data_IF_449865682754
#
_entry.id   IF_449865682754
#
_cell.length_a   1.000
_cell.length_b   1.000
_cell.length_c   1.000
_cell.angle_alpha   90.00
_cell.angle_beta   90.00
_cell.angle_gamma   90.00
#
_symmetry.space_group_name_H-M   'P 1'
#
loop_
_entity.id
_entity.type
_entity.pdbx_description
1 polymer ?
#
# COMPACT_ATOMS: atom_id res chain seq x y z
N UNK A 1 5.14 19.30 5.90
CA UNK A 1 5.99 19.88 6.13
C UNK A 1 6.60 20.92 5.36
N UNK A 2 7.19 20.61 4.28
CA UNK A 2 7.69 22.14 3.26
C UNK A 2 6.90 23.20 3.47
N UNK A 3 5.44 23.37 3.18
CA UNK A 3 4.71 24.71 3.31
C UNK A 3 4.78 25.12 4.82
N UNK A 4 4.68 24.02 6.11
CA UNK A 4 4.89 24.74 7.03
C UNK A 4 6.55 25.10 7.36
N UNK A 5 7.32 24.91 6.82
CA UNK A 5 8.75 25.20 6.54
C UNK A 5 9.32 26.81 5.87
N UNK A 6 7.73 26.94 5.25
CA UNK A 6 7.65 28.66 4.86
C UNK A 6 8.44 28.95 3.03
N UNK A 7 8.34 27.39 2.73
CA UNK A 7 8.75 27.03 1.44
C UNK A 7 7.52 27.73 0.18
N UNK A 8 8.02 27.96 -0.66
CA UNK A 8 6.78 28.74 -1.63
C UNK A 8 6.16 27.89 -2.43
N UNK A 9 5.38 27.56 -3.58
CA UNK A 9 4.47 26.74 -4.24
C UNK A 9 5.06 26.04 -5.10
N UNK A 10 5.95 26.87 -5.78
CA UNK A 10 6.93 26.29 -6.67
C UNK A 10 7.80 24.99 -6.27
N UNK A 11 8.56 25.35 -4.86
CA UNK A 11 9.19 24.39 -4.29
C UNK A 11 9.08 23.13 -3.28
N UNK A 12 7.48 23.92 -3.05
CA UNK A 12 6.64 22.43 -2.67
C UNK A 12 5.91 21.67 -3.79
N UNK A 13 5.49 22.00 -4.98
CA UNK A 13 5.57 21.05 -6.32
C UNK A 13 6.55 20.70 -6.55
N UNK A 14 7.66 20.85 -6.68
CA UNK A 14 9.02 20.16 -6.88
C UNK A 14 9.57 18.89 -6.12
N UNK A 15 9.32 19.22 -4.41
CA UNK A 15 9.57 18.31 -3.37
C UNK A 15 8.33 17.28 -3.97
N UNK A 16 7.21 17.52 -3.97
CA UNK A 16 5.99 16.70 -3.98
C UNK A 16 6.26 15.79 -5.36
N UNK A 17 6.80 15.97 -6.78
CA UNK A 17 7.03 15.79 -7.51
C UNK A 17 7.95 14.51 -7.62
N UNK A 18 9.27 14.78 -6.78
CA UNK A 18 10.27 14.11 -6.60
C UNK A 18 10.25 12.87 -5.81
N UNK A 19 9.33 13.44 -4.49
CA UNK A 19 8.39 12.33 -3.39
C UNK A 19 7.65 10.92 -4.53
N UNK A 20 6.83 11.51 -5.02
CA UNK A 20 6.15 10.53 -6.06
C UNK A 20 6.61 9.69 -6.95
N UNK A 21 7.52 10.41 -6.97
CA UNK A 21 8.58 9.37 -8.23
C UNK A 21 9.74 8.27 -7.13
N UNK A 22 9.34 8.46 -6.16
CA UNK A 22 10.34 7.56 -4.69
C UNK A 22 8.82 6.70 -4.08
N UNK A 23 7.84 7.07 -4.22
CA UNK A 23 6.51 6.48 -3.59
C UNK A 23 6.33 4.92 -4.18
N UNK A 24 5.62 3.99 -3.42
CA UNK A 24 5.54 3.00 -4.20
C UNK A 24 3.94 2.75 -3.03
N UNK A 25 3.01 2.00 -3.53
CA UNK A 25 1.99 1.64 -2.83
C UNK A 25 1.45 0.42 -3.52
N UNK A 26 1.35 -0.44 -2.21
CA UNK A 26 0.89 -2.03 -2.52
C UNK A 26 -0.44 -2.12 -2.03
N UNK A 27 -1.33 -2.78 -2.36
CA UNK A 27 -2.65 -3.18 -1.68
C UNK A 27 -2.56 -4.51 -1.34
N UNK A 28 -2.84 -5.12 -0.32
CA UNK A 28 -3.29 -6.12 0.01
C UNK A 28 -4.81 -6.65 -0.16
N UNK A 29 -5.37 -7.37 -1.04
CA UNK A 29 -6.71 -7.52 -1.06
C UNK A 29 -7.37 -9.05 -0.60
N UNK A 30 -8.52 -9.15 0.22
CA UNK A 30 -9.30 -9.89 1.16
C UNK A 30 -9.76 -10.55 0.15
N UNK A 31 -10.59 -10.08 -0.81
CA UNK A 31 -11.71 -10.47 -2.11
C UNK A 31 -11.89 -9.59 -2.82
N UNK A 32 -11.18 -10.51 -4.22
CA UNK A 32 -11.29 -10.37 -5.23
C UNK A 32 -12.58 -9.84 -5.68
N UNK A 33 -13.59 -9.73 -4.89
CA UNK A 33 -15.19 -9.12 -5.39
C UNK A 33 -15.52 -7.82 -5.85
N UNK A 34 -15.07 -7.15 -4.95
CA UNK A 34 -15.06 -5.29 -4.93
C UNK A 34 -14.42 -5.07 -6.45
N UNK A 35 -12.85 -5.83 -6.84
CA UNK A 35 -12.08 -5.54 -7.87
C UNK A 35 -13.17 -5.80 -9.01
N UNK A 36 -13.61 -7.09 -9.17
CA UNK A 36 -14.67 -7.25 -10.13
C UNK A 36 -15.67 -6.45 -10.26
N UNK A 37 -16.08 -6.33 -9.51
CA UNK A 37 -17.97 -5.41 -9.62
C UNK A 37 -17.49 -3.78 -9.50
N UNK A 38 -16.20 -3.77 -9.32
CA UNK A 38 -15.35 -2.24 -9.77
C UNK A 38 -14.86 -2.23 -11.21
N UNK A 39 -15.11 -3.10 -12.00
CA UNK A 39 -14.07 -3.28 -13.22
C UNK A 39 -12.39 -2.64 -13.15
N UNK A 40 -12.07 -2.98 -12.04
CA UNK A 40 -10.93 -2.78 -12.24
C UNK A 40 -10.00 -4.43 -12.33
N UNK A 41 -11.15 -5.46 -11.86
CA UNK A 41 -9.67 -6.86 -12.16
C UNK A 41 -9.21 -6.87 -14.05
N UNK A 42 -9.82 -6.51 -14.91
CA UNK A 42 -9.86 -6.36 -16.30
C UNK A 42 -8.12 -5.79 -16.76
N UNK A 43 -7.70 -4.62 -15.80
CA UNK A 43 -6.64 -4.37 -15.90
C UNK A 43 -5.49 -4.30 -14.78
N UNK A 44 -5.78 -5.82 -14.01
CA UNK A 44 -4.94 -6.33 -13.41
C UNK A 44 -4.59 -7.90 -14.17
N UNK A 45 -3.84 -7.62 -15.33
CA UNK A 45 -3.34 -8.89 -16.33
C UNK A 45 -2.84 -9.81 -15.21
N UNK A 46 -3.20 -11.12 -15.62
CA UNK A 46 -2.89 -12.13 -14.91
C UNK A 46 -3.83 -12.65 -13.67
N UNK A 47 -5.03 -11.89 -13.36
CA UNK A 47 -5.49 -12.43 -12.01
C UNK A 47 -6.78 -13.78 -12.69
N UNK A 48 -6.86 -13.80 -14.16
CA UNK A 48 -7.69 -14.49 -14.85
C UNK A 48 -7.06 -15.62 -14.65
N UNK A 49 -8.23 -16.75 -14.02
CA UNK A 49 -7.48 -18.51 -13.77
C UNK A 49 -8.37 -18.69 -11.94
N UNK A 50 -9.13 -19.02 -11.59
CA UNK A 50 -9.60 -20.02 -10.60
C UNK A 50 -9.49 -18.70 -9.32
N UNK A 51 -10.36 -18.04 -9.60
CA UNK A 51 -10.23 -16.96 -8.43
C UNK A 51 -10.65 -17.16 -7.01
N UNK A 52 -10.89 -18.72 -6.84
CA UNK A 52 -11.68 -19.13 -5.58
C UNK A 52 -10.24 -19.03 -4.55
N UNK A 53 -10.25 -18.46 -3.51
CA UNK A 53 -9.57 -18.54 -1.94
C UNK A 53 -8.46 -17.71 -2.58
N UNK A 54 -8.13 -16.83 -3.53
CA UNK A 54 -6.85 -16.00 -3.81
C UNK A 54 -6.74 -14.71 -2.86
N UNK A 55 -5.80 -14.29 -2.32
CA UNK A 55 -5.34 -12.99 -1.70
C UNK A 55 -4.22 -12.38 -2.30
N UNK A 56 -4.82 -11.57 -3.97
CA UNK A 56 -3.66 -11.00 -4.66
C UNK A 56 -3.26 -10.19 -3.33
N UNK A 57 -1.62 -9.42 -3.73
CA UNK A 57 -1.34 -8.22 -3.47
C UNK A 57 -1.22 -7.53 -4.83
N UNK A 58 -1.38 -5.94 -5.26
CA UNK A 58 -1.13 -5.24 -6.63
C UNK A 58 -0.30 -4.62 -5.91
N UNK A 59 0.12 -3.88 -7.03
CA UNK A 59 1.00 -2.63 -7.02
C UNK A 59 1.12 -1.61 -7.66
N UNK A 60 1.13 -0.41 -7.61
CA UNK A 60 1.12 1.06 -8.35
C UNK A 60 2.68 1.09 -9.17
N UNK A 61 2.78 0.87 -10.40
CA UNK A 61 4.09 1.30 -11.40
C UNK A 61 3.16 2.19 -12.32
N UNK A 62 4.27 3.50 -12.39
CA UNK A 62 3.98 3.80 -13.62
C UNK A 62 3.05 4.72 -13.89
N UNK A 63 1.80 4.80 -12.55
CA UNK A 63 0.21 5.22 -12.80
C UNK A 63 -0.54 3.80 -13.06
N UNK A 64 0.00 2.68 -13.06
CA UNK A 64 -0.48 1.42 -13.38
C UNK A 64 -1.04 0.63 -12.18
N UNK A 65 -2.60 -0.62 -11.48
CA UNK A 65 -2.16 -1.14 -10.56
C UNK A 65 -1.76 -2.68 -11.59
N UNK A 66 -1.09 -2.81 -11.27
CA UNK A 66 -0.22 -4.53 -11.38
C UNK A 66 -0.33 -4.95 -10.67
N UNK A 67 -0.56 -6.74 -10.45
CA UNK A 67 -0.25 -7.90 -9.96
C UNK A 67 0.99 -7.42 -8.87
N UNK A 68 1.41 -7.38 -8.26
CA UNK A 68 3.08 -7.93 -7.21
C UNK A 68 3.00 -9.70 -6.92
N UNK A 69 1.79 -10.27 -6.05
CA UNK A 69 2.01 -11.21 -5.76
C UNK A 69 0.68 -12.17 -5.60
N UNK A 70 0.43 -13.35 -5.72
CA UNK A 70 -0.96 -14.25 -5.25
C UNK A 70 -0.39 -14.56 -4.20
N UNK A 71 -1.29 -14.89 -3.26
CA UNK A 71 -1.12 -15.58 -2.13
C UNK A 71 -2.71 -16.18 -1.50
N UNK A 72 -2.53 -17.27 -0.63
CA UNK A 72 -3.70 -17.96 -0.16
C UNK A 72 -4.56 -17.37 0.89
N UNK A 73 -3.50 -16.86 1.91
CA UNK A 73 -4.00 -16.34 3.16
C UNK A 73 -3.62 -14.83 3.60
N UNK A 74 -4.34 -14.30 4.03
CA UNK A 74 -4.19 -12.69 4.41
C UNK A 74 -3.15 -12.68 4.85
N UNK A 75 -2.25 -13.33 6.01
CA UNK A 75 -1.04 -13.45 6.89
C UNK A 75 0.00 -13.73 5.78
N UNK A 76 -0.20 -14.34 4.76
CA UNK A 76 0.88 -14.81 3.81
C UNK A 76 1.67 -13.02 3.08
N UNK A 77 0.51 -13.21 3.21
CA UNK A 77 0.61 -11.44 2.58
C UNK A 77 1.23 -10.49 2.88
N UNK A 78 0.83 -10.26 4.53
CA UNK A 78 1.47 -9.64 5.11
C UNK A 78 2.82 -9.86 5.21
N UNK A 79 3.28 -11.05 5.36
CA UNK A 79 4.71 -11.85 5.60
C UNK A 79 5.32 -11.27 4.05
N UNK A 80 4.69 -11.39 2.91
CA UNK A 80 5.24 -11.04 1.48
C UNK A 80 5.70 -9.65 1.84
N UNK A 81 4.86 -8.74 2.41
CA UNK A 81 4.63 -7.54 2.46
C UNK A 81 6.18 -7.33 3.24
N UNK A 82 5.94 -7.55 4.32
CA UNK A 82 7.19 -7.51 5.40
C UNK A 82 8.24 -8.16 4.99
N UNK A 83 8.96 -9.01 3.92
CA UNK A 83 10.07 -9.51 3.59
C UNK A 83 10.52 -8.14 2.70
N UNK A 84 9.52 -7.52 1.76
CA UNK A 84 9.57 -6.87 0.90
C UNK A 84 10.32 -5.22 1.54
N UNK A 85 9.52 -4.74 2.03
CA UNK A 85 10.04 -4.08 3.59
C UNK A 85 11.56 -4.42 3.96
N UNK A 86 11.74 -5.29 4.20
CA UNK A 86 13.03 -5.94 4.82
C UNK A 86 14.20 -5.93 4.13
N UNK A 87 13.77 -6.01 2.80
CA UNK A 87 14.81 -5.84 1.16
C UNK A 87 15.12 -4.84 1.06
N UNK A 88 13.95 -3.63 1.38
CA UNK A 88 14.77 -2.33 0.74
C UNK A 88 15.26 -1.55 1.89
N UNK A 89 16.73 -1.48 1.72
CA UNK A 89 17.50 -0.76 2.68
C UNK A 89 17.36 0.67 3.19
N UNK A 90 16.78 1.51 2.34
CA UNK A 90 16.76 3.13 1.66
C UNK A 90 14.92 3.18 2.29
N UNK A 91 14.25 2.76 3.34
CA UNK A 91 13.04 3.19 3.85
C UNK A 91 13.19 4.50 4.24
N UNK A 92 12.20 5.70 4.11
CA UNK A 92 12.47 6.90 4.58
C UNK A 92 11.14 7.09 5.33
N UNK A 93 9.80 6.08 4.61
CA UNK A 93 8.33 6.65 5.41
C UNK A 93 7.72 5.87 5.06
N UNK A 94 6.73 5.08 5.76
CA UNK A 94 5.79 4.47 6.13
C UNK A 94 4.28 4.37 5.73
N UNK A 95 3.41 4.30 5.30
CA UNK A 95 1.90 4.61 5.34
C UNK A 95 1.41 3.19 5.41
N UNK A 96 0.12 2.86 6.13
CA UNK A 96 -0.45 1.64 6.69
C UNK A 96 -2.56 2.34 6.13
N UNK A 97 -2.81 1.89 5.62
CA UNK A 97 -3.96 2.25 5.26
C UNK A 97 -5.13 0.86 5.71
N UNK A 98 -6.74 1.17 6.20
CA UNK A 98 -7.16 -0.36 6.17
C UNK A 98 -8.63 0.30 5.75
N UNK A 99 -9.60 -0.61 5.49
CA UNK A 99 -10.52 -0.22 4.99
C UNK A 99 -11.81 -0.18 5.85
N UNK A 100 -11.26 -1.35 6.79
CA UNK A 100 -12.69 -1.37 8.05
C UNK A 100 -12.50 -1.11 9.27
N UNK A 101 -11.05 -2.70 9.60
CA UNK A 101 -10.75 -2.13 10.78
C UNK A 101 -9.23 -2.15 11.41
N UNK A 102 -8.92 -1.30 12.16
CA UNK A 102 -7.90 -0.80 12.43
C UNK A 102 -6.77 -2.09 12.76
N UNK A 103 -7.89 -2.87 13.56
CA UNK A 103 -6.65 -3.94 14.11
C UNK A 103 -5.61 -4.29 13.74
N UNK A 104 -6.03 -5.10 12.25
CA UNK A 104 -4.44 -5.70 11.06
C UNK A 104 -3.59 -4.36 11.01
N UNK A 105 -4.18 -3.23 11.53
CA UNK A 105 -2.97 -2.27 10.34
C UNK A 105 -2.21 -1.86 11.47
N UNK A 106 -2.84 -1.69 12.97
CA UNK A 106 -1.66 -1.91 13.83
C UNK A 106 -0.70 -2.66 13.91
N UNK A 107 -0.94 -3.98 14.56
CA UNK A 107 -0.29 -5.40 14.69
C UNK A 107 0.16 -5.04 13.26
N UNK A 108 0.45 -4.86 12.00
CA UNK A 108 0.94 -5.20 10.72
C UNK A 108 2.09 -3.52 11.10
N UNK A 109 1.77 -2.97 11.88
CA UNK A 109 2.38 -1.52 12.15
C UNK A 109 3.54 -1.84 13.27
N UNK A 110 3.17 -2.48 14.06
CA UNK A 110 4.04 -2.69 15.30
C UNK A 110 4.82 -3.42 14.85
N UNK A 111 4.86 -4.92 13.99
CA UNK A 111 5.64 -6.03 13.73
C UNK A 111 6.41 -4.84 12.65
N UNK A 112 6.49 -4.04 11.99
CA UNK A 112 7.58 -3.60 11.37
C UNK A 112 8.19 -2.35 11.56
N UNK A 113 7.95 -1.92 12.65
CA UNK A 113 8.08 -0.58 13.70
C UNK A 113 10.05 -0.79 13.33
N UNK A 114 10.66 -1.99 13.39
CA UNK A 114 12.27 -1.54 13.52
C UNK A 114 12.27 -1.27 12.13
N UNK A 115 11.99 -1.09 11.01
CA UNK A 115 12.66 -1.05 9.93
C UNK A 115 12.51 0.65 9.44
N UNK A 116 11.73 1.02 10.39
CA UNK A 116 11.71 2.90 9.92
C UNK A 116 12.90 3.37 10.74
N UNK A 117 14.05 4.04 9.79
CA UNK A 117 15.17 4.54 10.83
C UNK A 117 14.67 6.17 11.88
N UNK A 118 15.67 6.04 12.83
CA UNK A 118 15.40 7.06 13.88
C UNK A 118 14.06 6.97 14.89
N UNK A 119 14.04 5.33 15.12
CA UNK A 119 12.28 5.43 15.90
C UNK A 119 11.24 6.00 15.22
N UNK A 120 11.10 6.29 13.88
CA UNK A 120 9.90 6.38 13.28
C UNK A 120 8.87 5.52 13.09
N UNK A 121 7.34 5.72 13.58
CA UNK A 121 6.62 4.34 13.45
C UNK A 121 5.41 5.09 11.82
N UNK A 122 5.30 4.13 11.38
CA UNK A 122 3.95 3.94 10.19
C UNK A 122 3.09 4.54 10.35
N UNK A 123 3.04 5.65 9.69
CA UNK A 123 1.06 6.57 9.89
C UNK A 123 0.45 5.49 9.40
N UNK A 124 -0.69 5.65 10.32
CA UNK A 124 -1.81 4.52 10.04
C UNK A 124 -2.86 5.39 9.81
N UNK A 125 -3.98 5.51 8.82
CA UNK A 125 -4.92 5.81 8.46
C UNK A 125 -6.01 5.17 7.52
N UNK A 126 -7.57 5.28 8.24
CA UNK A 126 -8.91 5.00 7.22
C UNK A 126 -8.44 5.27 5.82
N UNK A 127 -9.02 4.14 4.87
CA UNK A 127 -8.83 4.45 3.55
C UNK A 127 -10.34 4.94 2.85
N UNK A 128 -9.92 6.08 2.42
CA UNK A 128 -11.30 6.77 1.84
C UNK A 128 -12.02 5.90 1.10
N UNK A 129 -13.22 6.35 0.87
CA UNK A 129 -14.32 5.94 -0.14
C UNK A 129 -14.30 5.28 -1.57
N UNK A 130 -13.33 6.08 -1.90
CA UNK A 130 -13.33 5.66 -3.38
C UNK A 130 -12.16 5.04 -3.71
N UNK A 131 -11.39 4.61 -2.95
CA UNK A 131 -10.62 3.29 -3.13
C UNK A 131 -10.86 1.85 -2.06
N UNK A 132 -11.11 2.90 -1.29
CA UNK A 132 -12.48 1.44 -0.54
C UNK A 132 -13.26 0.54 -1.07
N UNK A 133 -14.21 1.09 -1.56
CA UNK A 133 -15.03 0.81 -2.99
C UNK A 133 -14.41 -0.23 -3.94
N UNK A 134 -13.11 -0.04 -4.28
CA UNK A 134 -12.26 -1.24 -5.02
C UNK A 134 -11.71 -2.17 -4.10
N UNK A 135 -11.10 -1.44 -3.19
CA UNK A 135 -10.32 -2.67 -2.13
C UNK A 135 -11.17 -3.78 -1.46
N UNK A 136 -12.65 -3.29 -0.91
CA UNK A 136 -13.31 -3.80 -0.18
C UNK A 136 -12.93 -4.00 1.34
N UNK A 137 -13.83 -4.92 2.00
CA UNK A 137 -13.63 -5.10 3.71
C UNK A 137 -12.32 -6.07 3.39
N UNK A 138 -11.51 -5.93 4.87
CA UNK A 138 -10.20 -6.44 5.26
C UNK A 138 -9.15 -5.62 4.14
N UNK A 139 -9.05 -5.04 3.23
CA UNK A 139 -8.12 -4.60 2.44
C UNK A 139 -7.12 -3.69 3.52
N UNK A 140 -5.66 -3.79 3.32
CA UNK A 140 -4.95 -3.07 3.20
C UNK A 140 -3.66 -2.46 2.88
N UNK A 141 -3.77 -0.89 2.46
CA UNK A 141 -3.12 -0.40 2.09
C UNK A 141 -1.83 -0.18 2.45
N UNK A 142 -0.81 -0.39 2.00
CA UNK A 142 0.60 0.11 2.23
C UNK A 142 1.19 0.80 1.23
N UNK A 143 1.76 2.36 1.54
CA UNK A 143 2.93 3.04 1.02
C UNK A 143 4.15 3.41 1.98
N UNK A 144 4.97 3.05 0.79
CA UNK A 144 6.31 3.65 1.58
C UNK A 144 7.14 4.68 0.34
N UNK A 145 7.61 5.57 1.36
CA UNK A 145 8.66 6.52 0.07
C UNK A 145 10.44 5.81 0.96
N UNK A 146 10.66 5.44 -0.43
CA UNK A 146 12.39 5.27 -0.60
C UNK A 146 13.49 6.79 -0.58
N UNK A 147 14.94 6.70 -0.26
CA UNK A 147 15.50 7.65 -0.03
C UNK A 147 15.96 7.72 -1.50
#
# INVERSE_FOLDING_TARGET
AAAAAGKNLHEVSNIVQETCNRATMFGLIDTVDYLVKGGRLSKTAGLIGSLLNIKPIIVTRNGEVVQYAKTRSFTKSLRSIRSKLESDSDLEEIGIMYTTDPIIANEFADSISDLLPNGKKPYISQLGSALGAHMGPGGLGVGIITK
#
